data_IF_895079646013
#
_entry.id   IF_895079646013
#
_cell.length_a   1.000
_cell.length_b   1.000
_cell.length_c   1.000
_cell.angle_alpha   90.00
_cell.angle_beta   90.00
_cell.angle_gamma   90.00
#
_symmetry.space_group_name_H-M   'P 1'
#
loop_
_entity.id
_entity.type
_entity.pdbx_description
1 polymer ?
#
# COMPACT_ATOMS: atom_id res chain seq x y z
N UNK A 1 15.84 -23.10 -15.59
CA UNK A 1 14.71 -23.73 -14.55
C UNK A 1 15.10 -22.71 -13.36
N UNK A 2 16.45 -23.19 -12.56
CA UNK A 2 17.05 -22.54 -11.22
C UNK A 2 17.02 -20.72 -11.70
N UNK A 3 17.43 -20.23 -13.03
CA UNK A 3 17.48 -18.87 -13.18
C UNK A 3 16.47 -18.06 -13.19
N UNK A 4 15.48 -18.11 -12.98
CA UNK A 4 13.77 -18.20 -12.70
C UNK A 4 13.23 -17.65 -11.54
N UNK A 5 13.63 -18.83 -10.97
CA UNK A 5 13.06 -18.74 -9.68
C UNK A 5 13.97 -17.66 -8.77
N UNK A 6 15.57 -17.61 -8.72
CA UNK A 6 15.68 -16.18 -8.09
C UNK A 6 15.65 -14.94 -8.52
N UNK A 7 14.97 -14.96 -9.64
CA UNK A 7 14.53 -13.66 -9.91
C UNK A 7 12.91 -13.17 -9.20
N UNK A 8 12.80 -14.40 -8.48
CA UNK A 8 11.51 -14.06 -7.83
C UNK A 8 11.62 -13.79 -6.52
N UNK A 9 13.18 -13.85 -5.67
CA UNK A 9 12.85 -13.43 -4.32
C UNK A 9 12.66 -11.86 -3.71
N UNK A 10 13.41 -11.16 -4.54
CA UNK A 10 13.02 -10.13 -4.50
C UNK A 10 11.94 -9.34 -4.15
N UNK A 11 10.81 -9.79 -5.50
CA UNK A 11 9.54 -9.91 -5.12
C UNK A 11 8.86 -10.19 -4.29
N UNK A 12 9.10 -11.23 -3.54
CA UNK A 12 8.64 -12.23 -2.84
C UNK A 12 9.20 -10.97 -1.11
N UNK A 13 9.82 -10.57 -1.38
CA UNK A 13 10.87 -9.81 -0.08
C UNK A 13 9.75 -8.57 -0.38
N UNK A 14 9.66 -7.81 -1.29
CA UNK A 14 9.18 -6.46 -1.39
C UNK A 14 6.89 -7.09 -1.46
N UNK A 15 6.74 -7.87 -1.81
CA UNK A 15 5.23 -8.32 -1.24
C UNK A 15 5.09 -8.98 -0.06
N UNK A 16 5.65 -9.32 1.00
CA UNK A 16 6.26 -9.34 2.39
C UNK A 16 6.22 -7.86 3.05
N UNK A 17 7.21 -6.93 2.49
CA UNK A 17 7.16 -5.46 3.22
C UNK A 17 5.80 -4.83 2.79
N UNK A 18 5.34 -5.02 1.71
CA UNK A 18 3.90 -4.29 1.40
C UNK A 18 2.41 -4.56 1.89
N UNK A 19 2.71 -5.76 2.58
CA UNK A 19 1.29 -6.86 3.01
C UNK A 19 1.47 -6.51 4.59
N UNK A 20 0.93 -5.64 5.17
CA UNK A 20 0.69 -5.10 6.78
C UNK A 20 -0.72 -5.64 6.95
N UNK A 21 -0.77 -6.14 8.58
CA UNK A 21 -1.67 -6.34 9.33
C UNK A 21 -2.78 -5.80 9.00
N UNK A 22 -3.04 -4.55 8.86
CA UNK A 22 -4.38 -3.78 8.63
C UNK A 22 -5.24 -4.38 7.46
N UNK A 23 -4.24 -5.10 6.21
CA UNK A 23 -5.07 -5.66 4.84
C UNK A 23 -5.20 -7.15 5.49
N UNK A 24 -4.93 -7.86 6.50
CA UNK A 24 -5.54 -9.21 6.79
C UNK A 24 -6.93 -8.85 8.22
N UNK A 25 -6.92 -7.83 9.03
CA UNK A 25 -8.04 -7.57 9.95
C UNK A 25 -8.81 -6.35 9.00
N UNK A 26 -8.83 -5.80 7.62
CA UNK A 26 -9.39 -5.41 6.86
C UNK A 26 -10.12 -6.36 6.15
N UNK A 27 -9.34 -7.40 5.31
CA UNK A 27 -9.97 -8.14 4.29
C UNK A 27 -10.83 -9.26 5.49
N UNK A 28 -10.78 -9.46 6.61
CA UNK A 28 -11.90 -10.25 6.70
C UNK A 28 -12.70 -9.55 7.68
N UNK A 29 -13.20 -8.00 7.95
CA UNK A 29 -13.69 -7.38 8.34
C UNK A 29 -14.96 -7.23 7.19
N UNK A 30 -14.27 -7.07 5.93
CA UNK A 30 -15.00 -6.68 4.55
C UNK A 30 -15.73 -8.06 4.35
N UNK A 31 -14.70 -9.20 4.43
CA UNK A 31 -15.66 -10.47 4.19
C UNK A 31 -16.47 -10.94 5.15
N UNK A 32 -16.39 -10.70 6.56
CA UNK A 32 -17.69 -10.47 7.32
C UNK A 32 -18.92 -9.72 7.03
N UNK A 33 -18.90 -8.20 6.63
CA UNK A 33 -19.91 -7.53 6.37
C UNK A 33 -20.22 -7.30 4.81
N UNK A 34 -19.68 -7.88 4.11
CA UNK A 34 -19.89 -7.70 2.86
C UNK A 34 -20.20 -9.35 1.79
N UNK A 35 -19.58 -10.14 2.81
CA UNK A 35 -19.71 -11.50 2.44
C UNK A 35 -18.44 -11.48 0.86
N UNK A 36 -18.93 -12.29 -0.40
CA UNK A 36 -18.32 -12.06 -1.69
C UNK A 36 -18.73 -11.01 -2.50
N UNK A 37 -19.42 -10.32 -1.83
CA UNK A 37 -20.03 -8.35 -2.57
C UNK A 37 -18.82 -8.20 -3.18
N UNK A 38 -17.68 -7.91 -2.69
CA UNK A 38 -16.22 -6.90 -2.79
C UNK A 38 -15.18 -8.01 -4.14
N UNK A 39 -15.53 -8.70 -4.38
CA UNK A 39 -14.53 -9.53 -4.99
C UNK A 39 -14.46 -8.97 -6.66
N UNK A 40 -15.45 -8.54 -7.06
CA UNK A 40 -15.17 -7.47 -7.87
C UNK A 40 -14.25 -6.53 -7.80
N UNK A 41 -14.16 -5.66 -6.85
CA UNK A 41 -13.54 -4.51 -6.20
C UNK A 41 -12.77 -4.72 -6.39
N UNK A 42 -11.84 -6.63 -5.55
CA UNK A 42 -10.83 -7.25 -5.39
C UNK A 42 -9.88 -7.20 -6.92
N UNK A 43 -10.67 -7.47 -7.82
CA UNK A 43 -9.68 -7.61 -9.35
C UNK A 43 -9.53 -6.50 -9.78
N UNK A 44 -10.77 -5.25 -9.57
CA UNK A 44 -10.32 -3.46 -10.41
C UNK A 44 -8.85 -3.33 -9.62
N UNK A 45 -8.84 -3.33 -8.30
CA UNK A 45 -8.18 -3.38 -7.55
C UNK A 45 -6.31 -3.39 -7.51
N UNK A 46 -6.91 -4.87 -8.12
CA UNK A 46 -5.32 -5.14 -8.27
C UNK A 46 -4.85 -4.87 -9.99
N UNK A 47 -5.68 -4.29 -11.06
CA UNK A 47 -5.72 -4.01 -12.04
C UNK A 47 -4.83 -2.79 -11.96
N UNK A 48 -5.26 -1.49 -11.54
CA UNK A 48 -4.62 -0.55 -11.01
C UNK A 48 -4.11 -0.68 -10.05
N UNK A 49 -3.69 -1.55 -9.33
CA UNK A 49 -2.13 -1.32 -8.47
C UNK A 49 -1.70 -1.95 -9.07
N UNK A 50 -0.77 -3.14 -9.57
CA UNK A 50 -0.54 -3.92 -10.00
C UNK A 50 0.80 -2.83 -10.68
N UNK A 51 0.73 -2.41 -12.43
CA UNK A 51 1.37 -1.01 -12.66
C UNK A 51 1.87 -0.01 -12.41
N UNK A 52 1.58 0.64 -10.62
CA UNK A 52 2.32 1.05 -9.80
C UNK A 52 3.35 0.23 -9.16
N UNK A 53 3.25 -0.76 -8.48
CA UNK A 53 4.17 -1.86 -8.34
C UNK A 53 5.21 -2.28 -9.23
N UNK A 54 5.05 -2.41 -10.16
CA UNK A 54 5.74 -2.81 -11.32
C UNK A 54 7.00 -1.51 -11.75
N UNK A 55 5.88 -0.45 -12.45
CA UNK A 55 7.12 0.41 -12.20
C UNK A 55 7.71 1.37 -11.45
N UNK A 56 7.56 1.15 -9.62
CA UNK A 56 7.52 2.15 -8.84
C UNK A 56 9.64 1.73 -8.89
N UNK A 57 9.73 0.15 -8.47
CA UNK A 57 10.71 -0.59 -8.17
C UNK A 57 11.87 -0.50 -9.44
N UNK A 58 11.13 -0.68 -10.56
CA UNK A 58 11.64 -0.55 -12.00
C UNK A 58 12.26 0.57 -12.19
N UNK A 59 11.49 1.78 -12.22
CA UNK A 59 12.29 2.73 -12.40
C UNK A 59 13.44 3.25 -11.48
N UNK A 60 13.37 2.96 -10.33
CA UNK A 60 14.61 3.03 -9.27
C UNK A 60 15.56 1.96 -9.73
N UNK A 61 15.75 0.95 -9.89
CA UNK A 61 16.45 -0.51 -10.54
C UNK A 61 17.06 0.40 -11.66
N UNK A 62 16.48 0.94 -12.72
CA UNK A 62 16.58 1.34 -14.18
C UNK A 62 17.55 2.43 -13.93
N UNK A 63 17.51 3.51 -13.52
CA UNK A 63 17.82 5.19 -13.13
C UNK A 63 18.92 5.15 -12.36
N UNK A 64 18.74 4.38 -11.19
CA UNK A 64 19.09 4.62 -10.23
C UNK A 64 19.28 5.77 -8.85
N UNK A 65 17.75 6.53 -9.60
CA UNK A 65 17.38 7.46 -8.81
C UNK A 65 15.72 7.04 -8.17
N UNK A 66 15.91 8.14 -6.97
CA UNK A 66 14.48 7.70 -6.55
C UNK A 66 13.32 8.43 -7.46
N UNK A 67 11.90 7.39 -7.03
CA UNK A 67 10.79 8.35 -7.55
C UNK A 67 10.60 9.90 -7.51
N UNK A 68 10.98 10.61 -6.46
CA UNK A 68 11.23 12.20 -6.24
C UNK A 68 11.93 12.71 -7.40
N UNK A 69 12.97 12.09 -7.65
CA UNK A 69 14.30 12.65 -8.41
C UNK A 69 13.26 12.58 -9.58
N UNK A 70 12.22 11.38 -9.65
CA UNK A 70 11.64 11.25 -11.33
C UNK A 70 10.56 12.09 -11.70
N UNK A 71 9.95 12.36 -10.44
CA UNK A 71 9.17 13.68 -10.68
C UNK A 71 9.69 14.82 -10.80
N UNK A 72 11.03 15.19 -10.09
CA UNK A 72 11.73 16.60 -10.37
C UNK A 72 11.91 16.85 -11.78
N UNK A 73 11.92 15.50 -12.21
CA UNK A 73 12.65 15.58 -13.88
C UNK A 73 10.98 16.10 -14.77
N UNK A 74 10.12 15.40 -14.18
CA UNK A 74 9.24 16.01 -14.75
C UNK A 74 8.40 17.49 -14.86
N UNK A 75 8.99 18.04 -14.04
CA UNK A 75 8.78 19.65 -13.07
C UNK A 75 8.64 19.94 -11.90
N UNK A 76 8.86 20.97 -11.33
CA UNK A 76 8.56 21.55 -10.24
C UNK A 76 6.95 21.60 -9.62
N UNK A 77 6.10 21.50 -10.90
CA UNK A 77 4.76 21.67 -11.01
C UNK A 77 3.81 20.70 -9.78
N UNK A 78 4.93 19.31 -10.60
CA UNK A 78 4.51 18.07 -10.46
C UNK A 78 4.59 17.28 -8.84
N UNK A 79 5.94 18.00 -8.75
CA UNK A 79 6.66 17.89 -7.57
C UNK A 79 6.20 18.43 -6.15
N UNK A 80 5.31 19.49 -6.50
CA UNK A 80 4.29 20.68 -5.49
C UNK A 80 3.39 19.88 -5.22
N UNK A 81 2.77 19.26 -6.40
CA UNK A 81 1.47 18.67 -6.31
C UNK A 81 1.27 17.14 -5.95
N UNK A 82 2.65 16.65 -5.74
CA UNK A 82 2.71 15.49 -5.13
C UNK A 82 3.04 15.74 -3.40
N UNK A 83 3.53 16.82 -2.96
CA UNK A 83 3.77 17.07 -1.81
C UNK A 83 2.38 17.92 -1.27
N UNK A 84 1.50 18.42 -1.79
CA UNK A 84 -0.08 18.61 -1.20
C UNK A 84 -0.54 17.35 -1.12
N UNK A 85 -0.85 16.13 -2.63
CA UNK A 85 -1.20 15.44 -2.11
C UNK A 85 -0.95 14.33 -1.22
N UNK A 86 0.65 14.31 -0.63
CA UNK A 86 0.95 13.19 0.49
C UNK A 86 0.62 14.05 1.99
N UNK A 87 0.60 15.39 1.17
CA UNK A 87 0.27 16.29 3.24
C UNK A 87 -0.81 15.96 3.64
N UNK A 88 -1.80 16.01 2.51
CA UNK A 88 -3.20 16.23 2.39
C UNK A 88 -4.15 14.93 2.70
N UNK A 89 -3.05 13.84 2.56
CA UNK A 89 -3.23 12.56 2.67
C UNK A 89 -3.18 11.84 3.85
N UNK A 90 -1.60 12.17 4.47
CA UNK A 90 -1.44 11.85 5.90
C UNK A 90 -2.51 11.99 7.14
N UNK A 91 -3.38 12.94 6.80
CA UNK A 91 -4.41 13.28 8.19
C UNK A 91 -5.03 11.80 7.95
N UNK A 92 -5.69 11.51 6.82
CA UNK A 92 -6.66 10.30 6.59
C UNK A 92 -5.97 9.19 6.90
N UNK A 93 -4.88 8.67 6.38
CA UNK A 93 -3.59 7.68 6.96
C UNK A 93 -3.80 8.19 8.72
N UNK A 94 -3.26 8.85 9.58
CA UNK A 94 -3.03 8.78 10.32
C UNK A 94 -4.21 8.56 11.24
N UNK A 95 -5.57 8.97 10.88
CA UNK A 95 -7.04 8.53 11.38
C UNK A 95 -6.95 7.44 12.01
N UNK A 96 -6.87 6.62 10.70
CA UNK A 96 -7.09 5.19 10.02
C UNK A 96 -6.59 4.42 11.20
N UNK A 97 -5.00 4.87 11.13
CA UNK A 97 -4.47 3.58 11.86
C UNK A 97 -4.25 4.06 13.54
N UNK A 98 -4.64 5.11 13.67
CA UNK A 98 -4.98 5.54 15.30
C UNK A 98 -6.27 5.09 15.58
N UNK A 99 -7.50 4.80 14.52
CA UNK A 99 -9.28 4.28 15.15
C UNK A 99 -8.57 2.46 15.57
N UNK A 100 -7.92 2.45 14.34
CA UNK A 100 -7.48 0.67 14.26
C UNK A 100 -6.06 0.25 16.19
N UNK A 101 -5.26 1.31 16.09
CA UNK A 101 -4.49 1.37 17.40
C UNK A 101 -5.48 0.95 18.80
N UNK A 102 -6.60 2.17 18.54
CA UNK A 102 -7.52 2.43 19.52
C UNK A 102 -8.31 1.39 19.69
N UNK A 103 -8.55 0.70 18.98
CA UNK A 103 -9.70 -0.26 18.83
C UNK A 103 -8.84 -1.43 19.35
N UNK A 104 -7.93 -2.12 19.01
CA UNK A 104 -6.89 -3.14 19.22
C UNK A 104 -6.69 -3.08 20.79
N UNK A 105 -6.26 -2.01 21.17
CA UNK A 105 -5.60 -1.15 22.32
C UNK A 105 -7.06 -1.59 23.76
N UNK A 106 -8.07 -0.90 23.05
CA UNK A 106 -9.10 -1.36 23.83
C UNK A 106 -9.87 -2.56 24.47
N UNK A 107 -9.43 -3.63 23.00
CA UNK A 107 -10.21 -5.00 23.09
C UNK A 107 -9.00 -5.85 23.85
N UNK A 108 -7.19 -4.99 24.10
CA UNK A 108 -6.21 -5.93 24.98
C UNK A 108 -6.56 -5.62 26.37
N UNK A 109 -6.57 -4.08 26.88
CA UNK A 109 -6.58 -3.84 27.84
C UNK A 109 -8.38 -3.97 28.49
N UNK A 110 -9.34 -3.89 27.87
CA UNK A 110 -10.79 -4.79 28.53
C UNK A 110 -11.23 -3.00 29.01
N UNK A 111 -11.08 -2.06 28.40
CA UNK A 111 -11.41 -0.58 28.61
C UNK A 111 -12.28 -0.40 27.77
N UNK A 112 -13.30 -1.13 27.05
CA UNK A 112 -13.71 -1.43 25.92
C UNK A 112 -15.15 -1.65 26.25
N UNK A 113 -16.13 -1.19 27.41
CA UNK A 113 -17.61 -1.67 27.15
C UNK A 113 -18.67 -0.63 26.25
#
# INVERSE_FOLDING_TARGET
MLKSIKKLGPGFVFAGAAIGVSHLVQSTRAGADFGFGLIWALLLINLVKYPFFEYGPRYAAATGESLLHGYKKLGKGVLIAYFILTFATMFTIQTAVTIVTAGIAASLFGTGS
#
